data_IF_905830122669
#
_entry.id   IF_905830122669
#
_cell.length_a   1.000
_cell.length_b   1.000
_cell.length_c   1.000
_cell.angle_alpha   90.00
_cell.angle_beta   90.00
_cell.angle_gamma   90.00
#
_symmetry.space_group_name_H-M   'P 1'
#
loop_
_entity.id
_entity.type
_entity.pdbx_description
1 polymer ?
#
# COMPACT_ATOMS: atom_id res chain seq x y z
N UNK A 1 18.02 25.61 -0.78
CA UNK A 1 17.44 24.62 -0.32
C UNK A 1 15.63 25.57 -0.77
N UNK A 2 15.16 25.23 -1.81
CA UNK A 2 13.40 26.03 -1.69
C UNK A 2 12.95 25.09 -0.85
N UNK A 3 11.77 26.12 0.02
CA UNK A 3 10.88 25.55 0.82
C UNK A 3 9.80 25.10 0.42
N UNK A 4 9.46 23.81 -0.13
CA UNK A 4 8.34 22.87 -0.72
C UNK A 4 7.38 23.91 -0.81
N UNK A 5 6.45 24.08 -1.82
CA UNK A 5 5.35 24.41 -2.00
C UNK A 5 4.38 24.00 -0.81
N UNK A 6 3.36 25.16 -0.51
CA UNK A 6 2.76 24.49 0.35
C UNK A 6 1.23 24.03 -0.31
N UNK A 7 1.20 23.04 0.50
CA UNK A 7 -0.01 21.94 0.17
C UNK A 7 -1.60 22.85 0.28
N UNK A 8 -1.97 22.08 -0.47
CA UNK A 8 -3.69 22.91 -0.63
C UNK A 8 -4.07 22.18 0.90
N UNK A 9 -4.22 21.14 0.99
CA UNK A 9 -4.04 20.10 2.47
C UNK A 9 -4.43 20.82 3.55
N UNK A 10 -3.24 22.08 4.15
CA UNK A 10 -2.88 22.72 4.82
C UNK A 10 -3.84 24.05 5.29
N UNK A 11 -4.21 24.34 4.29
CA UNK A 11 -5.15 25.61 3.89
C UNK A 11 -6.86 24.88 3.89
N UNK A 12 -7.64 23.77 3.49
CA UNK A 12 -8.44 22.97 3.41
C UNK A 12 -9.02 21.93 4.84
N UNK A 13 -7.95 21.41 5.19
CA UNK A 13 -8.33 20.59 6.49
C UNK A 13 -7.73 21.05 7.09
N UNK A 14 -8.33 20.26 8.73
CA UNK A 14 -8.25 20.54 10.06
C UNK A 14 -7.82 19.05 10.45
N UNK A 15 -6.95 18.60 10.87
CA UNK A 15 -6.33 17.14 11.45
C UNK A 15 -7.12 16.84 12.69
N UNK A 16 -7.95 17.81 13.27
CA UNK A 16 -8.64 17.21 14.35
C UNK A 16 -9.42 15.80 14.75
N UNK A 17 -9.49 15.12 14.16
CA UNK A 17 -9.60 13.46 14.25
C UNK A 17 -8.60 12.51 14.30
N UNK A 18 -6.88 13.16 13.84
CA UNK A 18 -5.82 12.54 14.71
C UNK A 18 -5.65 12.83 15.45
N UNK A 19 -4.88 11.87 16.47
CA UNK A 19 -4.45 12.00 17.68
C UNK A 19 -2.99 12.62 17.75
N UNK A 20 -2.84 13.38 18.81
CA UNK A 20 -1.28 14.47 18.71
C UNK A 20 -0.45 13.71 18.44
N UNK A 21 0.13 12.60 18.57
CA UNK A 21 1.61 11.51 18.54
C UNK A 21 1.26 11.33 16.79
N UNK A 22 -0.16 10.99 16.22
CA UNK A 22 -0.15 10.61 14.35
C UNK A 22 0.34 11.80 13.91
N UNK A 23 -0.13 13.32 14.24
CA UNK A 23 -0.10 14.41 13.17
C UNK A 23 1.55 14.67 13.82
N UNK A 24 2.10 14.30 15.09
CA UNK A 24 4.13 14.56 14.78
C UNK A 24 4.79 13.63 13.89
N UNK A 25 4.36 12.40 14.07
CA UNK A 25 4.28 10.95 12.51
C UNK A 25 4.12 11.63 11.69
N UNK A 26 2.78 12.37 11.28
CA UNK A 26 2.67 13.44 9.91
C UNK A 26 4.03 14.05 9.79
N UNK A 27 4.33 14.51 10.28
CA UNK A 27 5.16 16.02 11.00
C UNK A 27 6.43 15.66 10.12
N UNK A 28 7.47 14.34 10.99
CA UNK A 28 8.38 13.92 10.45
C UNK A 28 8.15 12.80 9.58
N UNK A 29 7.22 12.50 9.18
CA UNK A 29 7.22 11.63 7.56
C UNK A 29 7.09 13.14 6.57
N UNK A 30 6.52 13.84 6.40
CA UNK A 30 6.37 14.95 5.53
C UNK A 30 7.58 15.33 5.27
N UNK A 31 8.38 15.33 6.44
CA UNK A 31 9.82 16.27 5.98
C UNK A 31 10.73 15.10 5.28
N UNK A 32 10.63 13.97 5.58
CA UNK A 32 11.24 12.79 5.16
C UNK A 32 10.91 12.80 3.49
N UNK A 33 9.74 13.18 3.08
CA UNK A 33 9.24 12.81 1.75
C UNK A 33 9.22 14.46 0.84
N UNK A 34 9.04 15.52 1.63
CA UNK A 34 9.54 16.63 1.14
C UNK A 34 11.03 16.75 0.60
N UNK A 35 11.62 16.40 1.37
CA UNK A 35 13.52 16.76 1.00
C UNK A 35 13.91 15.36 0.37
N UNK A 36 13.75 14.21 0.61
CA UNK A 36 14.23 12.68 -0.13
C UNK A 36 13.66 12.75 -0.39
N UNK A 37 12.73 12.08 -0.82
CA UNK A 37 11.36 11.76 -2.06
C UNK A 37 11.27 12.32 -3.07
N UNK A 38 10.24 13.39 -3.22
CA UNK A 38 9.98 14.46 -4.13
C UNK A 38 10.94 14.48 -4.92
N UNK A 39 12.34 15.24 -4.47
CA UNK A 39 13.45 15.50 -5.22
C UNK A 39 13.74 14.21 -6.69
N UNK A 40 13.41 12.90 -6.05
CA UNK A 40 13.58 11.60 -6.74
C UNK A 40 12.71 11.04 -6.96
N UNK A 41 11.03 11.27 -7.26
CA UNK A 41 9.97 10.93 -7.46
C UNK A 41 10.16 10.30 -8.84
N UNK A 42 10.52 11.42 -9.69
CA UNK A 42 10.94 11.30 -11.41
C UNK A 42 11.44 10.06 -12.08
N UNK A 43 12.77 10.19 -10.72
CA UNK A 43 13.31 8.91 -11.54
C UNK A 43 12.85 7.21 -11.08
N UNK A 44 12.07 7.55 -9.55
CA UNK A 44 11.50 6.33 -9.43
C UNK A 44 10.38 6.09 -10.60
N UNK A 45 9.57 6.74 -10.72
CA UNK A 45 8.54 6.88 -11.76
C UNK A 45 9.24 6.25 -13.43
N UNK A 46 10.39 6.92 -13.55
CA UNK A 46 10.80 6.45 -14.96
C UNK A 46 11.93 5.37 -15.20
N UNK A 47 12.17 5.19 -14.45
CA UNK A 47 13.66 4.24 -14.16
C UNK A 47 12.64 3.09 -14.14
N UNK A 48 13.29 2.30 -15.45
CA UNK A 48 13.09 0.98 -16.01
C UNK A 48 12.50 0.22 -14.46
N UNK A 49 11.94 -0.96 -14.20
CA UNK A 49 11.97 -1.91 -13.22
C UNK A 49 13.54 -3.35 -13.20
N UNK A 50 13.81 -3.23 -12.98
CA UNK A 50 15.44 -4.01 -12.40
C UNK A 50 15.71 -4.71 -10.93
N UNK A 51 16.48 -5.42 -10.51
CA UNK A 51 16.94 -5.42 -9.07
C UNK A 51 17.27 -4.34 -8.92
N UNK A 52 18.09 -3.31 -9.69
CA UNK A 52 18.72 -2.78 -9.50
C UNK A 52 18.33 -0.76 -9.05
N UNK A 53 16.79 -1.07 -9.79
CA UNK A 53 15.99 0.29 -9.56
C UNK A 53 15.53 0.22 -8.61
N UNK A 54 15.23 -0.93 -7.18
CA UNK A 54 15.15 -0.93 -6.29
C UNK A 54 15.33 0.37 -5.26
N UNK A 55 15.34 1.30 -4.21
CA UNK A 55 15.38 2.24 -4.00
C UNK A 55 15.63 2.15 -2.58
N UNK A 56 16.54 1.13 -3.17
CA UNK A 56 17.59 0.98 -1.19
C UNK A 56 17.90 2.01 -0.61
N UNK A 57 18.19 3.56 -1.20
CA UNK A 57 18.78 4.48 -0.45
C UNK A 57 17.44 4.97 0.63
N UNK A 58 16.46 4.89 -0.19
CA UNK A 58 15.26 5.45 0.30
C UNK A 58 14.47 3.98 1.40
N UNK A 59 14.49 3.38 1.05
CA UNK A 59 14.23 1.65 2.09
C UNK A 59 15.30 2.23 3.51
N UNK A 60 16.40 1.83 3.31
CA UNK A 60 17.27 2.41 4.59
C UNK A 60 17.04 3.73 4.76
N UNK A 61 16.81 4.30 4.16
CA UNK A 61 16.49 5.79 5.21
C UNK A 61 15.07 5.29 5.95
N UNK A 62 14.14 4.99 5.08
CA UNK A 62 13.22 4.85 6.58
C UNK A 62 12.98 3.67 7.56
N UNK A 63 14.30 3.07 7.84
CA UNK A 63 14.48 1.89 8.85
C UNK A 63 15.18 2.92 9.40
N UNK A 64 16.29 4.13 9.15
CA UNK A 64 16.86 4.65 10.44
C UNK A 64 16.04 5.67 10.66
N UNK A 65 14.77 5.91 10.56
CA UNK A 65 14.00 7.12 10.95
C UNK A 65 13.09 6.04 11.33
N UNK A 66 12.95 4.40 11.68
CA UNK A 66 11.89 3.65 12.00
C UNK A 66 10.83 3.81 12.32
N UNK A 67 10.23 3.98 10.72
CA UNK A 67 9.26 4.36 9.87
C UNK A 67 8.81 2.88 9.74
N UNK A 68 9.63 1.97 9.70
CA UNK A 68 8.83 -0.05 10.03
C UNK A 68 8.18 -0.27 11.06
N UNK A 69 9.09 0.70 12.09
CA UNK A 69 8.56 0.31 13.86
C UNK A 69 6.98 1.19 14.15
N UNK A 70 6.04 2.19 13.32
CA UNK A 70 5.53 3.07 13.45
C UNK A 70 4.42 1.86 13.75
N UNK A 71 3.80 0.96 13.28
CA UNK A 71 2.97 -0.70 13.35
C UNK A 71 2.67 -1.21 14.75
N UNK A 72 4.14 -1.57 15.37
CA UNK A 72 4.01 -2.53 16.36
C UNK A 72 4.13 -1.68 17.58
N UNK A 73 3.98 -2.52 18.53
CA UNK A 73 4.24 -2.53 20.07
C UNK A 73 5.85 -2.04 20.31
N UNK A 74 5.75 -1.77 21.53
CA UNK A 74 7.29 -1.38 22.06
C UNK A 74 8.07 -2.48 22.82
N UNK A 75 7.26 -3.80 22.66
CA UNK A 75 7.19 -5.28 22.71
C UNK A 75 8.00 -5.65 22.10
N UNK A 76 7.41 -5.66 20.52
CA UNK A 76 7.81 -6.04 19.32
C UNK A 76 9.10 -5.39 18.52
N UNK A 77 9.59 -4.35 19.67
CA UNK A 77 10.57 -3.59 19.10
C UNK A 77 10.07 -2.37 18.23
N UNK A 78 9.16 -2.74 18.17
CA UNK A 78 8.29 -0.77 17.30
C UNK A 78 8.53 0.15 18.04
N UNK A 79 7.78 1.30 17.82
CA UNK A 79 7.45 2.56 17.90
C UNK A 79 6.09 2.49 20.06
N UNK A 80 5.83 1.54 19.77
CA UNK A 80 5.32 1.41 20.89
C UNK A 80 3.75 2.75 21.47
N UNK A 81 3.24 3.06 19.61
CA UNK A 81 2.58 4.10 19.53
C UNK A 81 0.88 4.01 20.40
N UNK A 82 0.23 4.57 20.68
CA UNK A 82 -1.59 4.21 20.80
C UNK A 82 -1.93 4.29 20.43
N UNK A 83 -1.82 5.10 18.95
CA UNK A 83 -2.79 4.79 17.62
C UNK A 83 -1.70 4.46 16.42
N UNK A 84 -1.57 3.40 16.65
CA UNK A 84 -0.37 2.70 15.48
C UNK A 84 -1.11 3.07 13.95
N UNK A 85 -2.38 2.32 13.55
CA UNK A 85 -2.93 2.40 12.60
C UNK A 85 -3.29 4.24 12.31
N UNK A 86 -3.46 4.93 12.68
CA UNK A 86 -3.57 6.65 12.72
C UNK A 86 -2.48 6.62 11.91
N UNK A 87 -1.32 6.71 13.01
CA UNK A 87 -0.23 6.77 12.35
C UNK A 87 0.61 6.09 11.36
N UNK A 88 0.27 5.20 10.62
CA UNK A 88 0.45 4.56 9.73
C UNK A 88 -0.33 4.68 8.39
N UNK A 89 -1.13 5.30 8.78
CA UNK A 89 -2.46 5.96 7.78
C UNK A 89 -1.67 7.36 7.29
N UNK A 90 -1.61 8.46 8.01
CA UNK A 90 -0.56 9.42 7.75
C UNK A 90 0.75 9.26 6.94
N UNK A 91 1.65 8.38 7.63
CA UNK A 91 2.62 7.26 6.40
C UNK A 91 2.47 7.57 5.14
N UNK A 92 1.33 6.44 5.45
CA UNK A 92 1.30 5.90 3.49
C UNK A 92 0.46 7.30 3.21
N UNK A 93 -0.65 7.79 3.62
CA UNK A 93 -0.88 9.72 2.93
C UNK A 93 0.45 10.03 2.14
N UNK A 94 1.24 10.41 2.87
CA UNK A 94 2.62 11.20 2.92
C UNK A 94 3.57 10.66 1.83
N UNK A 95 3.58 9.56 1.74
CA UNK A 95 4.06 8.73 1.15
C UNK A 95 3.71 8.53 -0.43
N UNK A 96 2.47 8.32 -0.01
CA UNK A 96 1.46 8.75 -1.98
C UNK A 96 1.88 9.61 -2.14
N UNK A 97 1.77 10.98 -1.76
CA UNK A 97 1.50 11.94 -1.70
C UNK A 97 3.03 12.65 -2.92
N UNK A 98 3.96 11.59 -2.72
CA UNK A 98 5.19 11.48 -3.66
C UNK A 98 5.37 10.52 -4.46
N UNK A 99 5.27 9.54 -3.91
CA UNK A 99 5.57 7.99 -5.12
C UNK A 99 4.48 7.21 -4.46
N UNK A 100 3.68 6.52 -4.82
CA UNK A 100 2.89 5.29 -4.68
C UNK A 100 3.69 3.94 -4.83
N UNK A 101 4.91 3.85 -5.55
CA UNK A 101 5.37 3.05 -5.36
C UNK A 101 5.87 3.11 -3.90
N UNK A 102 6.87 4.00 -3.65
CA UNK A 102 7.61 3.63 -2.17
C UNK A 102 6.60 3.56 -1.21
N UNK A 103 4.91 4.13 -1.30
CA UNK A 103 4.23 3.67 -0.29
C UNK A 103 4.11 2.50 -0.01
N UNK A 104 3.73 1.41 -1.41
CA UNK A 104 4.01 0.19 -1.81
C UNK A 104 4.61 -0.81 -1.43
N UNK A 105 6.15 -0.32 -1.43
CA UNK A 105 7.21 -1.12 -0.74
C UNK A 105 7.11 -0.81 1.10
N UNK A 106 6.55 -0.09 1.32
CA UNK A 106 6.58 -0.11 2.85
C UNK A 106 5.08 -0.80 3.30
N UNK A 107 4.48 -1.04 2.56
CA UNK A 107 3.17 -1.69 2.86
C UNK A 107 3.54 -3.08 2.88
N UNK A 108 3.51 -3.58 1.63
CA UNK A 108 4.01 -4.89 1.31
C UNK A 108 5.61 -5.07 1.79
N UNK A 109 6.22 -4.53 2.93
CA UNK A 109 7.35 -4.79 3.89
C UNK A 109 7.30 -4.51 5.23
N UNK A 110 6.35 -4.34 5.85
CA UNK A 110 6.11 -4.05 7.19
C UNK A 110 4.55 -4.04 7.81
N UNK A 111 3.94 -3.84 6.48
CA UNK A 111 2.23 -4.02 7.02
C UNK A 111 1.83 -5.16 6.87
N UNK A 112 1.60 -5.77 5.37
CA UNK A 112 1.42 -7.31 5.32
C UNK A 112 1.69 -8.27 6.09
N UNK A 113 3.30 -8.31 5.94
CA UNK A 113 3.67 -9.24 6.63
C UNK A 113 3.40 -9.34 8.00
N UNK A 114 4.36 -8.04 8.48
CA UNK A 114 4.67 -8.03 9.73
C UNK A 114 3.44 -8.17 10.86
N UNK A 115 1.90 -7.78 10.57
CA UNK A 115 0.85 -7.98 10.64
C UNK A 115 0.69 -9.50 10.99
N UNK A 116 0.94 -10.14 9.85
CA UNK A 116 1.09 -11.34 10.08
C UNK A 116 1.52 -12.25 11.19
N UNK A 117 2.80 -11.68 10.92
CA UNK A 117 4.16 -12.22 11.71
C UNK A 117 3.86 -12.12 13.35
N UNK A 118 3.16 -11.18 13.73
CA UNK A 118 3.05 -10.43 15.11
C UNK A 118 2.11 -11.75 15.72
N UNK A 119 1.41 -12.03 14.95
CA UNK A 119 0.60 -13.55 15.50
C UNK A 119 1.60 -14.84 15.63
N UNK A 120 2.77 -14.92 15.12
CA UNK A 120 3.36 -15.82 15.32
C UNK A 120 4.02 -16.17 16.81
N UNK A 121 4.29 -17.48 16.78
CA UNK A 121 5.55 -18.03 17.94
C UNK A 121 6.11 -16.96 18.27
N UNK A 122 6.70 -16.81 19.44
CA UNK A 122 8.50 -15.91 19.38
C UNK A 122 9.38 -16.31 19.13
N UNK A 123 9.92 -17.29 18.40
CA UNK A 123 10.74 -17.74 17.30
C UNK A 123 10.29 -17.14 16.22
N UNK A 124 9.15 -17.08 15.45
CA UNK A 124 9.07 -16.10 14.05
C UNK A 124 8.83 -14.77 14.69
N UNK A 125 8.55 -14.41 15.97
CA UNK A 125 8.25 -12.78 15.87
C UNK A 125 10.19 -12.19 16.23
N UNK A 126 11.16 -12.90 16.90
CA UNK A 126 12.22 -12.73 17.18
C UNK A 126 13.20 -13.37 15.68
N UNK A 127 13.23 -14.15 15.10
CA UNK A 127 13.47 -14.36 13.74
C UNK A 127 13.10 -13.53 12.58
N UNK A 128 11.87 -13.37 12.52
CA UNK A 128 11.43 -12.42 11.10
C UNK A 128 10.98 -11.03 11.35
N UNK A 129 10.14 -11.13 12.24
CA UNK A 129 9.52 -9.52 12.89
C UNK A 129 10.30 -8.17 13.04
N UNK A 130 11.33 -9.02 13.46
CA UNK A 130 11.82 -7.87 14.01
C UNK A 130 12.85 -7.59 12.90
N UNK A 131 13.23 -8.42 11.79
CA UNK A 131 14.15 -8.10 10.68
C UNK A 131 13.54 -7.39 9.57
N UNK A 132 11.81 -7.28 9.75
CA UNK A 132 10.90 -6.54 9.50
C UNK A 132 11.01 -4.88 10.12
N UNK A 133 11.06 -5.32 11.13
CA UNK A 133 11.08 -3.48 11.80
C UNK A 133 12.45 -2.74 12.26
N UNK A 134 13.57 -3.58 12.33
CA UNK A 134 14.74 -2.96 11.71
C UNK A 134 14.87 -3.03 10.45
N UNK A 135 14.03 -3.27 9.57
CA UNK A 135 14.77 -3.09 8.35
C UNK A 135 15.71 -4.13 7.54
N UNK A 136 16.47 -4.71 8.27
CA UNK A 136 17.64 -5.60 8.14
C UNK A 136 17.28 -6.69 6.76
N UNK A 137 16.09 -6.81 6.56
CA UNK A 137 15.39 -7.76 5.12
C UNK A 137 14.37 -7.50 4.53
N UNK A 138 13.60 -7.33 3.59
CA UNK A 138 12.83 -6.83 2.80
C UNK A 138 12.19 -8.29 2.77
N UNK A 139 10.80 -8.08 3.19
CA UNK A 139 9.45 -9.18 3.21
C UNK A 139 8.73 -9.32 2.07
N UNK A 140 7.78 -10.04 1.85
CA UNK A 140 6.71 -9.85 0.96
C UNK A 140 5.64 -10.81 1.71
N UNK A 141 4.45 -10.63 0.75
CA UNK A 141 3.38 -11.44 1.34
C UNK A 141 2.47 -11.83 0.24
N UNK A 142 2.63 -13.61 -0.22
CA UNK A 142 2.03 -14.16 -1.03
C UNK A 142 0.80 -14.86 -0.43
N UNK A 143 -0.41 -14.01 -1.21
CA UNK A 143 -1.35 -14.64 -1.26
C UNK A 143 -2.33 -15.11 -2.44
N UNK A 144 -2.12 -14.01 -3.35
CA UNK A 144 -2.52 -14.39 -4.73
C UNK A 144 -2.18 -15.10 -5.66
N UNK A 145 -2.76 -16.28 -6.48
CA UNK A 145 -2.49 -16.91 -7.02
C UNK A 145 -2.78 -16.82 -8.62
N UNK A 146 -2.26 -17.70 -9.61
CA UNK A 146 -2.79 -17.19 -11.17
C UNK A 146 -4.52 -17.63 -11.61
N UNK A 147 -4.92 -18.27 -10.35
CA UNK A 147 -6.71 -18.26 -10.85
C UNK A 147 -6.96 -17.98 -9.28
N UNK A 148 -6.77 -18.33 -8.73
CA UNK A 148 -7.66 -17.25 -7.28
C UNK A 148 -6.58 -15.89 -6.30
N UNK A 149 -7.56 -15.01 -6.85
CA UNK A 149 -7.41 -13.63 -6.11
C UNK A 149 -7.87 -13.17 -4.87
N UNK A 150 -9.48 -13.67 -5.19
CA UNK A 150 -10.58 -12.95 -4.53
C UNK A 150 -11.03 -14.04 -3.40
N UNK A 151 -11.33 -15.21 -3.75
CA UNK A 151 -12.04 -16.39 -3.17
C UNK A 151 -10.64 -17.26 -2.78
N UNK A 152 -10.58 -16.85 -1.74
CA UNK A 152 -9.50 -17.42 -0.45
C UNK A 152 -10.17 -18.55 0.44
N UNK A 153 -10.75 -19.82 -0.50
CA UNK A 153 -10.98 -20.54 0.30
C UNK A 153 -10.17 -21.65 0.20
N UNK A 154 -9.55 -22.67 1.33
CA UNK A 154 -8.92 -23.45 1.17
C UNK A 154 -8.93 -24.61 -0.21
N UNK A 155 -10.29 -24.73 -0.90
CA UNK A 155 -10.82 -25.70 -1.69
C UNK A 155 -10.54 -24.95 -3.24
N UNK A 156 -10.16 -23.31 -2.95
CA UNK A 156 -9.88 -22.96 -4.04
C UNK A 156 -8.15 -22.76 -4.54
N UNK A 157 -7.49 -22.88 -3.36
CA UNK A 157 -6.22 -22.49 -3.47
C UNK A 157 -5.17 -23.86 -4.12
N UNK A 158 -4.37 -23.36 -4.40
CA UNK A 158 -3.62 -24.58 -5.26
C UNK A 158 -2.13 -24.56 -4.84
N UNK A 159 -1.93 -23.47 -4.12
CA UNK A 159 -0.56 -23.43 -3.22
C UNK A 159 -0.78 -24.62 -2.05
N UNK A 160 -0.51 -25.70 -1.88
CA UNK A 160 -0.07 -26.99 -1.21
C UNK A 160 0.35 -27.40 -0.83
N UNK A 161 0.41 -28.09 0.74
CA UNK A 161 1.51 -28.67 1.17
C UNK A 161 1.18 -29.82 1.94
N UNK A 162 2.16 -31.00 2.22
CA UNK A 162 1.82 -32.17 3.27
C UNK A 162 2.91 -31.81 4.19
N UNK A 163 2.32 -32.58 5.49
CA UNK A 163 3.61 -32.57 6.81
C UNK A 163 4.41 -33.70 6.59
N UNK A 164 5.72 -33.38 6.17
CA UNK A 164 6.75 -33.80 6.03
C UNK A 164 7.81 -34.34 7.61
N UNK A 165 7.56 -35.14 8.40
CA UNK A 165 8.63 -35.00 9.40
C UNK A 165 8.75 -33.56 10.12
N UNK A 166 9.75 -32.98 10.35
CA UNK A 166 9.50 -31.87 10.72
C UNK A 166 9.19 -30.51 9.84
N UNK A 167 9.04 -30.67 8.47
CA UNK A 167 8.90 -29.96 7.36
C UNK A 167 7.08 -29.92 6.96
N UNK A 168 7.00 -28.98 6.15
CA UNK A 168 5.76 -28.70 5.28
C UNK A 168 6.53 -28.86 3.93
N UNK A 169 5.89 -29.68 3.17
CA UNK A 169 6.49 -29.72 1.79
C UNK A 169 5.48 -28.99 0.53
N UNK A 170 5.81 -27.70 0.28
CA UNK A 170 5.08 -26.82 -0.56
C UNK A 170 4.86 -27.15 -1.78
N UNK A 171 4.27 -27.15 -2.39
CA UNK A 171 4.05 -27.27 -4.20
C UNK A 171 2.95 -26.08 -4.66
N UNK A 172 3.19 -24.92 -5.80
CA UNK A 172 2.57 -24.36 -6.31
C UNK A 172 3.32 -22.77 -6.66
N UNK A 173 2.09 -21.85 -6.79
CA UNK A 173 2.63 -20.79 -7.38
C UNK A 173 2.01 -19.10 -6.64
N UNK A 174 2.49 -18.70 -6.28
CA UNK A 174 2.08 -17.32 -6.20
C UNK A 174 2.16 -16.01 -7.33
N UNK A 175 1.41 -15.53 -7.43
CA UNK A 175 1.25 -14.36 -8.33
C UNK A 175 1.02 -12.99 -7.87
N UNK A 176 1.88 -11.88 -8.62
CA UNK A 176 2.13 -10.98 -8.50
C UNK A 176 2.83 -10.08 -6.50
N UNK A 177 3.78 -10.79 -6.20
CA UNK A 177 3.99 -10.45 -5.55
C UNK A 177 5.41 -9.53 -4.78
N UNK A 178 4.59 -8.61 -4.52
CA UNK A 178 5.26 -7.29 -4.03
C UNK A 178 6.00 -7.36 -3.61
N UNK A 179 7.84 -7.05 -3.74
CA UNK A 179 8.63 -6.97 -2.68
C UNK A 179 9.80 -8.80 -3.17
N UNK A 180 8.60 -9.01 -3.46
CA UNK A 180 9.53 -10.56 -3.76
C UNK A 180 10.48 -10.78 -4.70
N UNK A 181 11.08 -10.17 -5.84
CA UNK A 181 12.22 -9.82 -6.23
C UNK A 181 13.70 -9.58 -5.66
N UNK A 182 13.43 -9.02 -4.52
CA UNK A 182 14.22 -7.88 -3.39
C UNK A 182 14.10 -9.15 -2.32
N UNK A 183 13.24 -9.46 -1.73
CA UNK A 183 12.41 -10.00 -0.75
C UNK A 183 13.21 -11.11 -0.20
N UNK A 184 13.60 -11.47 1.11
CA UNK A 184 14.78 -12.15 2.06
C UNK A 184 13.51 -13.60 2.31
N UNK A 185 11.83 -13.54 2.23
CA UNK A 185 10.93 -13.94 3.09
C UNK A 185 10.18 -13.21 2.65
N UNK A 186 8.71 -14.70 2.50
CA UNK A 186 7.30 -14.13 2.85
C UNK A 186 6.22 -14.78 3.47
N UNK A 187 5.59 -13.87 3.44
CA UNK A 187 4.37 -14.99 4.55
C UNK A 187 3.50 -15.53 3.02
N UNK A 188 3.44 -16.83 3.77
CA UNK A 188 2.41 -17.71 2.09
C UNK A 188 1.13 -17.77 2.97
N UNK A 189 0.07 -17.86 2.14
CA UNK A 189 -0.62 -18.44 2.24
C UNK A 189 -1.09 -19.69 1.40
N UNK A 190 -1.55 -20.84 1.86
CA UNK A 190 -1.08 -22.15 1.88
C UNK A 190 -2.38 -23.49 2.42
N UNK A 191 -3.12 -24.13 1.72
CA UNK A 191 -3.92 -25.22 2.44
C UNK A 191 -2.22 -26.38 2.63
N UNK A 192 -2.57 -26.46 4.04
CA UNK A 192 -1.21 -27.88 4.69
C UNK A 192 -2.57 -28.65 4.87
N UNK A 193 -2.53 -30.00 4.24
CA UNK A 193 -3.77 -31.12 4.71
C UNK A 193 -5.15 -30.42 5.03
N UNK A 194 -5.18 -29.87 4.04
CA UNK A 194 -6.79 -29.23 3.38
C UNK A 194 -7.13 -28.45 4.83
N UNK A 195 -6.23 -27.19 5.47
CA UNK A 195 -6.41 -26.70 6.49
C UNK A 195 -5.93 -25.25 5.99
N UNK A 196 -6.28 -24.09 5.71
CA UNK A 196 -5.36 -22.54 5.51
C UNK A 196 -4.37 -22.45 6.33
N UNK A 197 -3.34 -21.87 6.05
CA UNK A 197 -2.55 -21.73 6.64
C UNK A 197 -1.77 -20.86 6.26
N UNK A 198 -0.93 -19.80 7.16
CA UNK A 198 0.27 -18.87 6.95
C UNK A 198 1.44 -19.41 7.16
N UNK A 199 2.43 -19.66 6.23
CA UNK A 199 3.63 -19.88 6.85
C UNK A 199 4.77 -18.41 6.00
N UNK A 200 5.37 -18.86 7.16
CA UNK A 200 6.97 -18.25 6.69
C UNK A 200 8.01 -19.01 5.91
N UNK A 201 8.41 -18.49 4.64
CA UNK A 201 9.12 -18.99 3.41
C UNK A 201 10.22 -18.22 2.97
N UNK A 202 11.28 -18.69 3.70
CA UNK A 202 12.72 -18.32 2.87
C UNK A 202 12.52 -18.11 1.72
N UNK A 203 12.87 -17.18 1.00
CA UNK A 203 12.87 -17.02 -0.60
C UNK A 203 14.15 -17.38 -1.27
N UNK A 204 15.27 -17.89 -0.22
CA UNK A 204 16.27 -18.96 -0.68
C UNK A 204 16.39 -20.46 -0.28
N UNK A 205 15.07 -20.68 -0.20
CA UNK A 205 14.89 -22.34 0.34
C UNK A 205 15.29 -23.29 -0.70
N UNK A 206 15.56 -24.24 -1.07
CA UNK A 206 15.55 -25.12 -1.83
C UNK A 206 13.76 -25.60 -2.78
N UNK A 207 14.06 -25.15 -4.05
CA UNK A 207 13.02 -25.72 -4.23
C UNK A 207 11.85 -23.96 -4.34
N UNK A 208 12.23 -23.08 -3.73
CA UNK A 208 11.86 -22.10 -4.40
C UNK A 208 12.17 -21.14 -5.27
N UNK A 209 11.30 -20.50 -6.16
CA UNK A 209 12.28 -19.46 -7.42
C UNK A 209 11.03 -18.37 -7.29
N UNK A 210 11.80 -17.08 -7.39
CA UNK A 210 11.30 -15.93 -7.68
C UNK A 210 11.69 -15.91 -9.13
N UNK A 211 10.51 -15.49 -9.87
CA UNK A 211 10.14 -15.51 -10.99
C UNK A 211 10.43 -14.03 -11.60
N UNK A 212 10.65 -13.91 -12.72
CA UNK A 212 11.15 -12.65 -13.69
C UNK A 212 10.30 -11.32 -13.12
N UNK A 213 10.94 -10.27 -12.79
CA UNK A 213 10.03 -9.46 -13.01
C UNK A 213 8.88 -9.03 -13.64
N UNK A 214 7.73 -8.04 -12.94
CA UNK A 214 7.26 -7.75 -14.06
C UNK A 214 6.85 -6.02 -14.37
N UNK A 215 6.54 -6.35 -16.07
CA UNK A 215 6.74 -4.86 -16.25
C UNK A 215 5.30 -4.10 -16.02
N UNK A 216 4.79 -3.17 -15.37
CA UNK A 216 3.82 -2.65 -14.51
C UNK A 216 3.36 -1.51 -15.44
N UNK A 217 2.31 -0.88 -14.91
CA UNK A 217 1.67 0.39 -15.82
C UNK A 217 2.19 1.37 -15.15
N UNK A 218 2.08 1.27 -13.49
CA UNK A 218 2.40 2.35 -12.16
C UNK A 218 3.36 1.33 -11.52
N UNK A 219 3.13 2.44 -10.62
CA UNK A 219 4.10 2.23 -9.70
C UNK A 219 5.46 1.32 -9.22
N UNK A 220 6.16 1.93 -10.50
CA UNK A 220 6.89 1.56 -10.94
C UNK A 220 8.05 1.19 -10.06
N UNK A 221 8.58 1.78 -8.71
CA UNK A 221 9.66 2.16 -7.85
C UNK A 221 9.74 0.09 -7.07
N UNK A 222 8.18 0.35 -6.81
CA UNK A 222 8.37 -1.09 -6.32
C UNK A 222 8.48 -2.35 -7.45
N UNK A 223 8.70 -3.46 -6.70
CA UNK A 223 9.12 -4.54 -7.52
C UNK A 223 8.07 -6.11 -7.30
N UNK A 224 7.68 -6.49 -8.60
CA UNK A 224 6.76 -7.62 -8.16
C UNK A 224 7.22 -8.90 -9.29
N UNK A 225 7.03 -10.16 -8.77
CA UNK A 225 7.13 -10.72 -9.31
C UNK A 225 6.16 -12.38 -9.06
N UNK A 226 6.51 -13.63 -10.01
CA UNK A 226 5.83 -14.65 -9.27
C UNK A 226 7.00 -15.73 -8.46
N UNK A 227 5.95 -16.08 -7.39
CA UNK A 227 6.66 -17.22 -6.48
C UNK A 227 6.14 -18.94 -6.62
N UNK A 228 7.47 -19.49 -7.01
CA UNK A 228 6.78 -20.98 -7.31
C UNK A 228 7.81 -21.67 -5.90
N UNK A 229 6.91 -22.23 -5.85
CA UNK A 229 7.07 -23.39 -4.80
C UNK A 229 7.16 -25.16 -5.22
N UNK A 230 8.33 -25.56 -5.73
CA UNK A 230 8.10 -27.47 -6.19
C UNK A 230 9.07 -27.79 -4.98
N UNK A 231 8.34 -28.64 -4.35
CA UNK A 231 8.93 -29.21 -3.02
C UNK A 231 9.50 -29.00 -2.18
N UNK A 232 9.03 -27.51 -2.43
CA UNK A 232 9.88 -26.86 -0.88
C UNK A 232 9.75 -26.91 0.25
N UNK A 233 10.64 -27.62 1.26
CA UNK A 233 11.02 -28.12 2.69
C UNK A 233 10.63 -26.90 3.47
N UNK A 234 9.61 -26.10 3.78
CA UNK A 234 9.92 -25.49 4.84
C UNK A 234 9.41 -25.87 6.54
N UNK A 235 10.69 -25.61 7.67
CA UNK A 235 10.15 -26.02 9.12
C UNK A 235 8.70 -25.52 9.28
N UNK A 236 8.42 -26.74 10.04
CA UNK A 236 6.98 -26.58 10.86
C UNK A 236 6.94 -25.29 11.96
N UNK A 237 7.83 -25.26 12.24
CA UNK A 237 8.29 -24.07 13.42
C UNK A 237 8.05 -22.59 12.62
N UNK A 238 7.75 -22.54 11.52
CA UNK A 238 7.29 -21.18 10.34
C UNK A 238 5.89 -21.09 10.56
N UNK A 239 5.07 -21.92 11.26
CA UNK A 239 3.87 -21.88 10.73
C UNK A 239 3.23 -20.68 11.70
N UNK A 240 2.36 -19.86 11.01
CA UNK A 240 1.90 -18.38 11.90
C UNK A 240 0.99 -18.88 12.57
N UNK A 241 0.83 -19.07 13.88
CA UNK A 241 -0.58 -19.16 14.57
C UNK A 241 -0.57 -20.59 14.39
N UNK A 242 -1.70 -21.33 14.11
CA UNK A 242 -1.78 -23.19 13.94
C UNK A 242 -2.98 -23.30 12.94
N UNK A 243 -2.68 -24.35 12.56
CA UNK A 243 -3.38 -24.84 11.37
C UNK A 243 -5.25 -24.59 11.23
N UNK A 244 -5.57 -23.96 10.01
CA UNK A 244 -6.76 -23.14 10.46
C UNK A 244 -6.83 -22.30 10.20
N UNK A 245 -5.53 -21.29 10.74
CA UNK A 245 -5.74 -19.23 11.35
C UNK A 245 -5.20 -18.85 9.94
N UNK A 246 -4.73 -19.51 9.03
CA UNK A 246 -4.38 -18.84 7.92
C UNK A 246 -5.71 -17.61 7.52
N UNK A 247 -6.46 -17.99 7.39
CA UNK A 247 -7.41 -16.52 6.35
C UNK A 247 -7.92 -15.55 7.38
N UNK A 248 -7.61 -16.37 9.03
CA UNK A 248 -8.13 -14.98 10.22
C UNK A 248 -6.77 -14.18 9.96
N UNK A 249 -5.57 -14.68 9.68
CA UNK A 249 -4.49 -13.52 9.44
C UNK A 249 -4.00 -13.31 8.56
N UNK A 250 -4.17 -13.67 7.48
CA UNK A 250 -4.39 -12.86 5.99
C UNK A 250 -5.43 -11.70 6.32
N UNK A 251 -6.63 -11.83 6.23
CA UNK A 251 -7.66 -10.60 7.01
C UNK A 251 -7.27 -9.81 7.78
N UNK A 252 -6.80 -10.42 8.91
CA UNK A 252 -6.36 -8.91 10.02
C UNK A 252 -5.05 -8.24 9.11
N UNK A 253 -4.29 -8.83 8.62
CA UNK A 253 -3.40 -8.04 7.57
C UNK A 253 -3.83 -7.33 6.65
N UNK A 254 -5.13 -7.51 5.64
CA UNK A 254 -5.58 -7.14 4.87
C UNK A 254 -6.44 -5.62 5.32
N UNK A 255 -6.91 -5.95 6.55
CA UNK A 255 -7.51 -5.13 7.62
C UNK A 255 -7.01 -3.69 7.47
N UNK A 256 -5.33 -3.45 7.88
CA UNK A 256 -4.88 -2.68 7.84
C UNK A 256 -4.51 -1.89 6.57
N UNK A 257 -4.03 -2.83 5.20
CA UNK A 257 -3.76 -2.76 4.18
C UNK A 257 -5.16 -2.18 3.63
N UNK A 258 -6.45 -2.34 3.82
CA UNK A 258 -7.70 -1.79 3.56
C UNK A 258 -7.57 0.01 3.95
N UNK A 259 -7.21 -0.04 5.09
CA UNK A 259 -7.19 1.56 5.57
C UNK A 259 -6.13 2.40 4.54
N UNK A 260 -5.10 1.88 4.62
CA UNK A 260 -4.10 2.63 3.98
C UNK A 260 -3.96 2.86 2.81
N UNK A 261 -4.47 1.28 2.10
CA UNK A 261 -4.35 1.95 0.66
C UNK A 261 -5.88 2.97 0.36
N UNK A 262 -6.59 3.43 1.11
CA UNK A 262 -7.55 4.78 1.02
C UNK A 262 -6.78 5.62 1.45
N UNK A 263 -5.80 5.85 2.52
CA UNK A 263 -5.28 6.82 2.60
C UNK A 263 -4.24 7.24 1.43
N UNK A 264 -3.30 6.41 0.33
CA UNK A 264 -2.56 6.29 -0.58
C UNK A 264 -3.31 6.56 -1.86
N UNK A 265 -4.47 6.40 -1.89
CA UNK A 265 -5.17 7.15 -2.94
C UNK A 265 -5.99 8.52 -2.77
N UNK A 266 -6.12 8.73 -1.18
CA UNK A 266 -6.08 10.05 -0.61
C UNK A 266 -4.71 11.19 -0.88
N UNK A 267 -3.71 10.49 -0.84
CA UNK A 267 -2.25 11.22 -1.02
C UNK A 267 -2.23 11.39 -2.44
N UNK A 268 -2.66 10.44 -3.37
CA UNK A 268 -2.27 10.97 -4.64
C UNK A 268 -3.30 11.48 -5.06
N UNK A 269 -4.79 11.65 -4.72
CA UNK A 269 -5.50 12.89 -4.95
C UNK A 269 -5.05 14.13 -4.49
N UNK A 270 -4.21 14.17 -3.67
CA UNK A 270 -4.33 15.60 -2.84
C UNK A 270 -2.63 16.03 -3.74
N UNK A 271 -1.92 15.21 -4.07
CA UNK A 271 -0.48 15.42 -5.25
C UNK A 271 -0.95 16.01 -6.45
N UNK A 272 -2.16 15.21 -6.74
CA UNK A 272 -2.74 15.58 -8.42
C UNK A 272 -3.70 17.39 -8.33
N UNK A 273 -4.32 17.41 -6.97
CA UNK A 273 -4.95 18.28 -6.75
C UNK A 273 -4.14 19.90 -6.53
N UNK A 274 -2.78 19.92 -5.99
CA UNK A 274 -1.66 20.49 -6.22
C UNK A 274 -1.50 20.91 -6.88
N UNK A 275 -0.74 20.15 -7.75
CA UNK A 275 -0.45 19.90 -8.93
C UNK A 275 -1.19 20.94 -10.27
N UNK A 276 -2.71 20.64 -9.98
CA UNK A 276 -3.65 21.60 -10.91
C UNK A 276 -3.87 22.88 -10.28
N UNK A 277 -3.79 23.04 -8.95
CA UNK A 277 -3.99 24.46 -8.49
C UNK A 277 -2.31 25.48 -9.13
N UNK A 278 -1.33 24.46 -8.68
CA UNK A 278 0.10 25.65 -9.73
C UNK A 278 -0.04 25.55 -11.00
N UNK A 279 -0.44 24.69 -11.35
CA UNK A 279 -0.23 24.41 -13.56
C UNK A 279 -1.33 25.95 -13.80
N UNK A 280 -2.99 25.81 -13.23
CA UNK A 280 -3.52 26.79 -13.44
C UNK A 280 -3.41 28.14 -13.46
N UNK A 281 -2.56 28.20 -12.31
CA UNK A 281 -2.05 29.65 -11.95
C UNK A 281 -1.58 30.04 -12.74
N UNK A 282 -0.53 29.61 -13.26
CA UNK A 282 1.16 29.57 -14.44
C UNK A 282 0.24 29.71 -15.67
N UNK A 283 -0.53 28.79 -15.61
CA UNK A 283 -0.99 28.51 -17.45
C UNK A 283 -1.77 29.76 -17.91
N UNK A 284 -1.35 30.54 -18.92
CA UNK A 284 -1.85 31.72 -19.31
C UNK A 284 -3.01 31.15 -20.75
N UNK A 285 -4.09 31.61 -20.77
CA UNK A 285 -4.85 31.75 -22.13
C UNK A 285 -5.74 32.31 -21.83
N UNK A 286 -6.13 33.01 -22.93
CA UNK A 286 -7.37 33.79 -23.51
C UNK A 286 -7.21 35.02 -23.03
N UNK A 287 -6.20 35.72 -22.90
CA UNK A 287 -5.69 37.50 -22.04
C UNK A 287 -5.78 37.10 -20.67
N UNK A 288 -5.97 35.56 -19.62
CA UNK A 288 -5.89 36.13 -18.22
C UNK A 288 -4.57 34.39 -17.92
N UNK A 289 -5.40 33.60 -16.65
CA UNK A 289 -4.77 32.38 -16.53
C UNK A 289 -5.82 31.44 -16.50
N UNK A 290 -5.98 29.98 -16.55
CA UNK A 290 -6.40 28.62 -16.35
C UNK A 290 -7.06 29.44 -15.41
N UNK A 291 -6.72 29.11 -14.10
CA UNK A 291 -7.58 29.56 -12.86
C UNK A 291 -8.50 30.53 -12.72
N UNK A 292 -8.62 31.17 -14.18
CA UNK A 292 -9.95 32.33 -14.40
C UNK A 292 -11.00 31.41 -14.50
N UNK A 293 -10.98 30.41 -15.40
CA UNK A 293 -11.84 29.25 -15.81
C UNK A 293 -12.79 28.86 -14.88
N UNK A 294 -13.80 29.39 -14.47
CA UNK A 294 -15.01 29.39 -13.66
C UNK A 294 -15.35 27.61 -13.42
N UNK A 295 -15.22 27.11 -14.75
CA UNK A 295 -15.24 25.41 -14.83
C UNK A 295 -14.93 24.52 -14.15
N UNK A 296 -13.07 24.91 -14.01
CA UNK A 296 -11.74 24.03 -13.40
C UNK A 296 -12.09 24.29 -12.08
N UNK A 297 -12.44 25.72 -11.54
CA UNK A 297 -12.53 26.26 -10.23
C UNK A 297 -13.66 25.39 -9.47
N UNK A 298 -15.05 25.48 -10.06
CA UNK A 298 -15.56 24.43 -9.70
C UNK A 298 -15.37 23.02 -9.48
N UNK A 299 -15.24 22.55 -10.43
CA UNK A 299 -14.56 20.83 -10.46
C UNK A 299 -13.37 20.68 -9.83
N UNK A 300 -12.25 21.65 -9.09
CA UNK A 300 -11.71 21.27 -7.91
C UNK A 300 -11.98 21.20 -6.75
N UNK A 301 -13.08 22.62 -6.38
CA UNK A 301 -13.52 22.51 -5.17
C UNK A 301 -14.35 21.45 -5.00
N UNK A 302 -15.05 20.64 -6.10
CA UNK A 302 -15.58 19.35 -5.71
C UNK A 302 -14.99 18.07 -5.39
N UNK A 303 -13.91 18.23 -5.88
CA UNK A 303 -12.70 16.87 -5.33
C UNK A 303 -12.14 17.45 -4.61
N UNK A 304 -11.88 18.26 -4.09
CA UNK A 304 -11.11 19.15 -3.00
C UNK A 304 -12.16 18.54 -1.58
N UNK A 305 -13.34 18.72 -2.02
CA UNK A 305 -14.26 18.33 -0.64
C UNK A 305 -14.68 16.49 -0.92
N UNK A 306 -14.21 15.83 -1.98
CA UNK A 306 -14.46 14.52 -1.95
C UNK A 306 -13.17 13.68 -1.54
N UNK A 307 -11.61 14.94 -1.66
CA UNK A 307 -10.47 14.20 -1.17
C UNK A 307 -10.80 14.45 0.46
N UNK A 308 -11.27 15.20 1.16
CA UNK A 308 -12.19 15.92 2.62
C UNK A 308 -12.78 14.56 3.15
N UNK A 309 -13.85 14.32 2.48
CA UNK A 309 -14.36 13.19 2.56
C UNK A 309 -13.89 11.72 2.54
N UNK A 310 -12.85 11.31 2.23
CA UNK A 310 -11.92 10.46 1.85
C UNK A 310 -10.88 9.87 2.98
N UNK A 311 -10.61 11.23 3.07
CA UNK A 311 -9.58 11.58 4.45
C UNK A 311 -10.08 11.17 5.43
N UNK A 312 -11.59 11.68 6.23
CA UNK A 312 -12.26 11.57 7.28
C UNK A 312 -12.30 10.15 7.65
N UNK A 313 -12.86 9.61 6.13
CA UNK A 313 -13.35 8.32 6.66
C UNK A 313 -12.45 6.81 6.42
N UNK A 314 -11.02 7.61 6.28
CA UNK A 314 -9.97 6.88 6.35
C UNK A 314 -9.77 6.91 7.75
N UNK A 315 -9.39 7.93 8.74
CA UNK A 315 -9.25 8.53 9.91
C UNK A 315 -9.79 7.69 10.82
N UNK A 316 -11.23 7.53 10.71
CA UNK A 316 -12.22 7.42 11.72
C UNK A 316 -12.13 5.59 11.76
N UNK A 317 -12.21 5.07 10.35
CA UNK A 317 -11.57 4.00 9.82
C UNK A 317 -10.54 3.43 11.32
N UNK A 318 -9.30 4.06 10.89
CA UNK A 318 -8.19 3.75 11.42
C UNK A 318 -8.34 4.19 12.93
N UNK A 319 -8.58 5.34 13.52
CA UNK A 319 -9.48 5.06 14.77
C UNK A 319 -9.91 4.51 15.64
N UNK A 320 -11.44 4.01 15.01
CA UNK A 320 -12.06 2.95 15.20
C UNK A 320 -10.93 1.52 15.77
N UNK A 321 -10.02 1.13 15.01
CA UNK A 321 -9.81 0.26 14.73
C UNK A 321 -8.54 0.41 16.26
N UNK A 322 -7.64 1.86 16.22
CA UNK A 322 -7.36 1.39 17.71
C UNK A 322 -7.74 1.47 18.98
N UNK A 323 -8.89 2.14 18.74
CA UNK A 323 -9.99 1.90 20.06
C UNK A 323 -10.67 0.64 20.16
N UNK A 324 -9.60 -0.58 19.50
CA UNK A 324 -10.49 -1.61 19.94
C UNK A 324 -11.84 -2.17 19.17
N UNK A 325 -12.28 -1.64 18.42
CA UNK A 325 -13.27 -1.74 17.33
C UNK A 325 -13.14 -2.49 16.37
N UNK A 326 -12.06 -3.51 16.33
CA UNK A 326 -12.21 -4.67 15.67
C UNK A 326 -12.54 -6.05 14.62
N UNK A 327 -13.01 -6.33 13.43
CA UNK A 327 -12.49 -5.29 12.74
C UNK A 327 -13.51 -4.32 12.56
N UNK A 328 -13.80 -2.70 11.98
CA UNK A 328 -14.46 -1.74 11.87
C UNK A 328 -15.04 -1.88 10.59
N UNK A 329 -15.62 -2.52 10.23
CA UNK A 329 -16.82 -3.17 9.34
C UNK A 329 -17.78 -2.50 9.32
N UNK A 330 -18.52 -1.90 8.74
CA UNK A 330 -17.99 -1.58 6.90
C UNK A 330 -17.02 -0.72 6.51
N UNK A 331 -16.59 0.23 7.65
CA UNK A 331 -15.95 1.46 7.42
C UNK A 331 -14.86 1.10 6.49
N UNK A 332 -13.87 -0.13 7.04
CA UNK A 332 -12.74 0.02 6.26
C UNK A 332 -13.09 -0.44 4.96
N UNK A 333 -13.90 -0.87 4.68
CA UNK A 333 -14.31 -1.52 3.32
C UNK A 333 -14.89 -0.17 2.69
N UNK A 334 -15.62 0.73 3.05
CA UNK A 334 -16.11 2.01 2.62
C UNK A 334 -14.72 2.88 2.50
N UNK A 335 -13.26 3.19 3.20
CA UNK A 335 -12.32 3.50 2.96
C UNK A 335 -11.44 3.48 2.09
N UNK A 336 -11.02 2.15 1.88
CA UNK A 336 -10.62 1.49 0.51
C UNK A 336 -11.27 1.65 -0.31
N UNK A 337 -12.41 1.38 -0.58
CA UNK A 337 -12.97 1.71 -2.04
C UNK A 337 -13.02 3.18 -2.68
N UNK A 338 -13.65 4.34 -1.62
CA UNK A 338 -13.99 5.40 -1.94
C UNK A 338 -12.99 6.65 -1.99
N UNK A 339 -11.72 6.06 -0.84
CA UNK A 339 -10.47 5.97 -0.99
C UNK A 339 -9.54 6.75 -2.46
N UNK A 340 -9.27 5.08 -2.75
CA UNK A 340 -8.61 5.01 -4.26
C UNK A 340 -9.64 5.29 -5.38
N UNK A 341 -10.75 5.33 -5.41
CA UNK A 341 -12.19 6.13 -5.93
C UNK A 341 -11.55 7.54 -6.32
N UNK A 342 -11.19 8.12 -5.59
CA UNK A 342 -11.48 9.58 -5.46
C UNK A 342 -9.67 9.91 -5.98
N UNK A 343 -9.31 9.28 -5.58
CA UNK A 343 -7.47 8.78 -6.41
C UNK A 343 -7.43 9.17 -8.03
N UNK A 344 -7.99 7.95 -8.86
CA UNK A 344 -8.52 7.94 -9.72
C UNK A 344 -9.09 8.83 -10.26
N UNK A 345 -10.18 9.34 -10.10
CA UNK A 345 -11.03 10.58 -10.12
C UNK A 345 -10.36 11.96 -10.53
N UNK A 346 -9.70 12.22 -8.88
CA UNK A 346 -8.65 13.26 -9.40
C UNK A 346 -7.89 13.18 -10.33
N UNK A 347 -6.89 12.10 -10.52
CA UNK A 347 -5.87 11.90 -11.70
C UNK A 347 -5.81 12.21 -12.82
N UNK A 348 -7.70 11.71 -13.12
CA UNK A 348 -8.06 11.53 -14.45
C UNK A 348 -8.08 13.32 -15.07
N UNK A 349 -9.27 14.10 -13.77
CA UNK A 349 -9.41 15.58 -13.94
C UNK A 349 -7.72 16.23 -14.24
N UNK A 350 -6.72 15.78 -13.12
CA UNK A 350 -5.73 16.43 -13.77
C UNK A 350 -4.70 16.27 -15.11
N UNK A 351 -4.61 14.55 -15.66
CA UNK A 351 -4.66 14.70 -17.01
C UNK A 351 -4.93 15.68 -17.95
N UNK A 352 -6.62 15.90 -18.00
CA UNK A 352 -7.02 16.49 -18.66
C UNK A 352 -6.78 18.25 -18.78
N UNK A 353 -6.56 18.30 -17.24
CA UNK A 353 -6.05 20.07 -16.42
C UNK A 353 -5.44 20.42 -17.72
N UNK A 354 -3.89 19.11 -17.13
CA UNK A 354 -2.92 19.44 -17.93
C UNK A 354 -3.16 19.62 -19.62
N UNK A 355 -4.04 18.92 -20.09
CA UNK A 355 -3.65 18.37 -21.82
C UNK A 355 -2.78 17.38 -22.48
N UNK A 356 -1.89 17.92 -23.19
CA UNK A 356 -1.18 17.09 -24.07
C UNK A 356 -0.07 17.18 -23.05
N UNK A 357 0.57 18.05 -22.12
CA UNK A 357 1.41 18.20 -21.34
C UNK A 357 1.54 16.62 -20.20
N UNK A 358 -0.01 16.78 -19.77
CA UNK A 358 -0.08 15.29 -18.64
C UNK A 358 -0.18 14.29 -19.26
N UNK A 359 -0.38 14.17 -20.47
CA UNK A 359 -0.14 12.74 -21.18
C UNK A 359 1.26 12.17 -21.63
N UNK A 360 2.06 12.96 -21.27
CA UNK A 360 3.72 12.81 -21.70
C UNK A 360 4.20 12.45 -20.96
N UNK A 361 4.69 11.36 -20.60
CA UNK A 361 5.96 11.14 -19.29
C UNK A 361 6.77 12.10 -19.45
N UNK A 362 7.81 12.47 -20.45
CA UNK A 362 8.81 12.95 -20.57
C UNK A 362 8.91 13.61 -21.79
N UNK A 363 8.53 14.93 -21.81
CA UNK A 363 9.05 15.83 -23.30
C UNK A 363 10.34 15.68 -24.00
N UNK A 364 10.56 15.33 -24.92
CA UNK A 364 11.76 15.43 -25.89
C UNK A 364 12.40 16.74 -25.83
N UNK A 365 11.87 17.70 -26.17
CA UNK A 365 12.55 19.07 -25.96
C UNK A 365 13.58 19.77 -25.06
N UNK A 366 13.18 19.28 -24.16
CA UNK A 366 13.96 20.07 -22.44
C UNK A 366 14.16 18.34 -21.54
N UNK A 367 13.37 17.19 -21.83
CA UNK A 367 13.63 16.30 -20.51
C UNK A 367 12.24 16.43 -19.26
N UNK A 368 11.66 17.56 -19.37
CA UNK A 368 10.55 18.07 -18.76
C UNK A 368 9.72 16.70 -18.25
N UNK A 369 9.65 16.43 -17.08
CA UNK A 369 8.94 15.03 -16.86
C UNK A 369 7.04 15.96 -16.04
N UNK A 370 6.20 15.10 -16.29
CA UNK A 370 4.57 15.27 -15.66
C UNK A 370 4.06 14.70 -14.93
N UNK A 371 4.12 14.66 -13.74
CA UNK A 371 3.94 14.39 -12.18
C UNK A 371 2.60 13.90 -12.47
N UNK A 372 1.37 14.27 -12.81
CA UNK A 372 0.18 14.32 -12.75
C UNK A 372 -0.15 12.81 -13.81
N UNK A 373 0.86 12.40 -14.99
CA UNK A 373 0.66 11.17 -15.96
C UNK A 373 1.33 10.19 -15.19
N UNK A 374 2.01 10.16 -13.67
CA UNK A 374 2.93 9.24 -13.20
C UNK A 374 1.13 8.95 -11.87
N UNK A 375 0.84 9.92 -11.32
CA UNK A 375 -0.13 9.70 -10.50
C UNK A 375 -0.86 8.84 -11.58
N UNK A 376 -1.85 9.33 -12.78
CA UNK A 376 -2.59 8.93 -13.11
C UNK A 376 -2.70 6.97 -13.21
N UNK A 377 -1.04 6.82 -13.78
CA UNK A 377 -1.20 5.32 -13.80
C UNK A 377 -1.03 4.76 -12.56
N UNK A 378 -0.32 5.31 -11.48
CA UNK A 378 -0.27 4.50 -9.78
C UNK A 378 -1.60 4.56 -9.58
N UNK A 379 -2.42 5.12 -9.48
CA UNK A 379 -4.11 5.38 -8.98
C UNK A 379 -4.69 3.76 -9.19
N UNK A 380 -4.53 3.46 -10.57
CA UNK A 380 -5.17 2.64 -11.01
C UNK A 380 -5.29 1.15 -10.34
N UNK A 381 -3.71 0.64 -9.70
CA UNK A 381 -3.52 -0.21 -9.17
C UNK A 381 -4.33 -0.39 -7.80
N UNK A 382 -4.35 1.04 -7.16
CA UNK A 382 -5.02 1.21 -5.36
C UNK A 382 -6.68 0.40 -5.70
N UNK A 383 -7.28 0.61 -6.87
CA UNK A 383 -8.35 -0.19 -6.90
C UNK A 383 -8.71 -1.31 -7.09
N UNK A 384 -7.64 -2.23 -7.30
CA UNK A 384 -7.33 -3.67 -7.57
C UNK A 384 -6.76 -4.65 -6.87
N UNK A 385 -5.61 -4.15 -5.85
CA UNK A 385 -5.04 -4.86 -4.63
C UNK A 385 -5.72 -4.81 -3.77
N UNK A 386 -5.06 -5.86 -2.82
CA UNK A 386 -5.15 -6.02 -1.24
C UNK A 386 -7.40 -5.90 -1.32
N UNK A 387 -7.89 -6.64 -2.31
CA UNK A 387 -9.28 -6.34 -2.73
C UNK A 387 -9.83 -5.49 -3.13
N UNK A 388 -10.40 -6.11 -4.34
CA UNK A 388 -10.83 -5.43 -5.56
C UNK A 388 -11.68 -4.25 -4.59
N UNK A 389 -12.48 -2.96 -5.26
CA UNK A 389 -12.70 -1.93 -5.16
C UNK A 389 -14.51 -2.87 -5.40
N UNK A 390 -14.75 -4.08 -6.09
CA UNK A 390 -16.17 -4.82 -6.11
C UNK A 390 -16.23 -5.49 -5.01
N UNK A 391 -15.29 -6.13 -4.43
CA UNK A 391 -15.07 -6.76 -3.58
C UNK A 391 -15.36 -6.32 -1.78
N UNK A 392 -15.14 -4.94 -1.75
CA UNK A 392 -15.22 -3.86 -1.18
C UNK A 392 -17.16 -3.90 -0.79
N UNK A 393 -17.21 -3.26 -2.06
CA UNK A 393 -18.86 -3.09 -2.07
C UNK A 393 -19.59 -3.77 -2.10
N UNK A 394 -18.81 -5.48 -2.05
CA UNK A 394 -20.01 -6.90 -1.80
C UNK A 394 -19.87 -6.91 -0.55
N UNK A 395 -18.81 -6.28 0.37
CA UNK A 395 -18.84 -6.59 1.77
C UNK A 395 -19.32 -5.42 2.16
N UNK A 396 -19.78 -4.49 2.13
CA UNK A 396 -20.57 -3.12 2.19
C UNK A 396 -22.26 -3.89 2.00
N UNK A 397 -22.51 -4.47 0.45
CA UNK A 397 -23.70 -4.68 0.24
C UNK A 397 -24.60 -6.23 1.23
N UNK A 398 -23.50 -7.06 1.84
CA UNK A 398 -23.94 -7.97 2.59
C UNK A 398 -23.88 -7.38 4.25
N UNK A 399 -23.52 -5.96 4.46
CA UNK A 399 -24.19 -5.50 5.57
C UNK A 399 -25.46 -4.76 5.34
N UNK A 400 -25.65 -4.36 4.27
CA UNK A 400 -26.97 -3.69 4.10
C UNK A 400 -28.04 -4.64 3.60
N UNK A 401 -27.58 -5.76 2.98
CA UNK A 401 -28.82 -6.77 2.87
C UNK A 401 -28.91 -7.89 3.43
N UNK A 402 -28.07 -8.21 4.19
CA UNK A 402 -27.32 -9.96 4.66
C UNK A 402 -26.80 -11.04 3.67
N UNK A 403 -25.63 -11.92 4.59
CA UNK A 403 -25.42 -12.23 3.38
C UNK A 403 -26.09 -13.86 2.68
N UNK A 404 -27.25 -14.17 2.97
CA UNK A 404 -28.25 -14.73 2.64
C UNK A 404 -28.46 -14.06 1.16
N UNK A 405 -29.06 -12.85 0.69
CA UNK A 405 -28.91 -12.16 -0.75
C UNK A 405 -27.78 -11.59 -0.85
N UNK A 406 -26.58 -11.84 -0.49
CA UNK A 406 -25.02 -11.31 -1.45
C UNK A 406 -24.45 -12.39 -1.41
N UNK A 407 -24.46 -12.97 -2.81
CA UNK A 407 -23.08 -14.18 -2.83
C UNK A 407 -21.77 -13.39 -3.04
#
# INVERSE_FOLDING_TARGET
>A
MDTPAPRMSDKLYHDWLLPDEAREVRAEVRRFVDHEVLPVADALNTTPESLEAFPWGLFNRMAELRMFGIPFSSEDGGRGLQSPLCATAVTMEELAYASDGLAAIYDDHCLLPGIALRMGSPYIKQTYLKQVIDGSAVAAMAITEPEVGSDLRAETLRTRGTSEGDNYVLNGRKRFITNAPVGKFATTLCALDDHLCMLVVDLDTPGVTVGDIDIKTGNRAQLTADVVYENAAVPSRNLIGKPGDGLKIALSALTWGRIVIGMSGVGMAQAALDECVHFMKRREMYGGHMSDLQHWQFRLAERASQIGMARDLCYKAARRHDEGNVPPEPETAMAKYYGTQVGGDMARDAVQIFGGAGFITRLGADGSACRVEQIYRDCKVAEIYEGANEVQKRGIARQMFGRDYVR
#
